data_IF_179041974136
#
_entry.id   IF_179041974136
#
_cell.length_a   1.000
_cell.length_b   1.000
_cell.length_c   1.000
_cell.angle_alpha   90.00
_cell.angle_beta   90.00
_cell.angle_gamma   90.00
#
_symmetry.space_group_name_H-M   'P 1'
#
loop_
_entity.id
_entity.type
_entity.pdbx_description
1 polymer ?
#
# COMPACT_ATOMS: atom_id res chain seq x y z
N UNK A 1 -11.57 -19.78 -7.79
CA UNK A 1 -10.70 -18.95 -8.55
C UNK A 1 -9.85 -18.03 -7.92
N UNK A 2 -8.32 -18.43 -8.02
CA UNK A 2 -7.50 -17.99 -7.54
C UNK A 2 -7.53 -16.15 -8.19
N UNK A 3 -6.69 -15.52 -6.62
CA UNK A 3 -7.06 -13.73 -6.91
C UNK A 3 -5.30 -13.63 -6.55
N UNK A 4 -5.35 -12.68 -8.18
CA UNK A 4 -4.25 -12.55 -8.12
C UNK A 4 -3.03 -11.65 -7.13
N UNK A 5 -1.92 -11.96 -7.03
CA UNK A 5 -1.31 -11.47 -5.93
C UNK A 5 -0.32 -10.80 -6.57
N UNK A 6 0.24 -9.94 -5.67
CA UNK A 6 1.49 -8.68 -6.16
C UNK A 6 1.97 -8.89 -5.19
N UNK A 7 3.51 -8.89 -5.27
CA UNK A 7 4.68 -8.99 -3.88
C UNK A 7 4.99 -7.51 -4.61
N UNK A 8 5.73 -6.76 -3.05
CA UNK A 8 6.53 -5.85 -3.09
C UNK A 8 7.29 -5.52 -1.96
N UNK A 9 8.43 -5.03 -2.03
CA UNK A 9 9.20 -4.76 -0.81
C UNK A 9 9.56 -3.13 -0.31
N UNK A 10 8.82 -2.69 -0.68
CA UNK A 10 8.06 -1.58 0.47
C UNK A 10 6.52 -0.86 0.30
N UNK A 11 6.32 0.13 0.92
CA UNK A 11 4.74 1.01 0.69
C UNK A 11 4.96 1.51 -0.45
N UNK A 12 6.15 2.15 -0.86
CA UNK A 12 6.17 3.00 -2.05
C UNK A 12 5.54 2.13 -3.27
N UNK A 13 6.08 1.13 -3.53
CA UNK A 13 6.33 0.06 -4.60
C UNK A 13 4.89 -0.41 -4.67
N UNK A 14 4.12 -1.02 -3.13
CA UNK A 14 3.09 -1.42 -3.51
C UNK A 14 1.65 -0.62 -3.81
N UNK A 15 1.74 0.65 -3.22
CA UNK A 15 1.11 1.58 -3.89
C UNK A 15 1.22 2.15 -5.17
N UNK A 16 2.46 1.93 -5.62
CA UNK A 16 2.32 2.01 -6.86
C UNK A 16 1.59 1.27 -7.98
N UNK A 17 1.84 -0.23 -7.60
CA UNK A 17 1.64 -1.99 -7.97
C UNK A 17 0.00 -1.50 -8.24
N UNK A 18 -0.89 -1.01 -6.62
CA UNK A 18 -1.93 -0.91 -6.23
C UNK A 18 -2.81 0.03 -7.70
N UNK A 19 -1.94 1.66 -7.81
CA UNK A 19 -2.48 2.63 -8.14
C UNK A 19 -2.92 1.91 -10.06
N UNK A 20 -2.04 1.27 -10.16
CA UNK A 20 -1.65 0.68 -11.59
C UNK A 20 -2.78 -0.60 -11.90
N UNK A 21 -3.23 -1.34 -11.06
CA UNK A 21 -4.06 -1.85 -10.63
C UNK A 21 -5.76 -1.80 -10.41
N UNK A 22 -5.48 -0.88 -10.26
CA UNK A 22 -7.14 -0.27 -9.53
C UNK A 22 -7.56 0.98 -10.65
N UNK A 23 -8.86 0.80 -10.89
CA UNK A 23 -9.74 1.51 -12.01
C UNK A 23 -11.17 2.67 -11.35
N UNK A 24 -11.21 3.48 -12.23
CA UNK A 24 -11.96 4.92 -11.52
C UNK A 24 -13.47 3.98 -10.61
N UNK A 25 -13.74 4.38 -9.39
CA UNK A 25 -14.51 4.01 -8.35
C UNK A 25 -14.05 2.77 -7.62
N UNK A 26 -12.79 2.42 -7.69
CA UNK A 26 -12.56 1.30 -6.70
C UNK A 26 -11.85 2.04 -5.38
N UNK A 27 -11.56 1.18 -4.67
CA UNK A 27 -11.22 1.26 -3.33
C UNK A 27 -10.28 0.62 -2.91
N UNK A 28 -8.71 1.21 -2.26
CA UNK A 28 -7.75 0.67 -2.45
C UNK A 28 -7.39 0.77 -0.46
N UNK A 29 -7.31 -0.31 -0.13
CA UNK A 29 -7.33 -0.63 1.90
C UNK A 29 -5.86 -1.04 1.76
N UNK A 30 -5.55 -0.08 3.23
CA UNK A 30 -4.34 -0.66 3.72
C UNK A 30 -4.82 -1.97 4.84
N UNK A 31 -4.41 -2.95 4.66
CA UNK A 31 -4.83 -3.87 5.89
C UNK A 31 -3.98 -4.92 6.11
N UNK A 32 -2.97 -4.85 6.77
CA UNK A 32 -1.51 -5.63 6.79
C UNK A 32 -1.57 -6.91 7.82
N UNK A 33 -2.97 -6.74 8.55
CA UNK A 33 -3.07 -8.01 9.84
C UNK A 33 -1.78 -8.38 10.33
N UNK A 34 -0.59 -7.95 10.25
CA UNK A 34 0.25 -8.31 11.22
C UNK A 34 0.87 -6.68 12.18
N UNK A 35 1.90 -7.31 13.14
CA UNK A 35 2.58 -6.26 13.69
C UNK A 35 3.49 -5.09 12.78
N UNK A 36 3.86 -4.15 12.80
CA UNK A 36 4.34 -3.14 12.07
C UNK A 36 5.87 -3.27 12.27
N UNK A 37 6.49 -3.64 13.12
CA UNK A 37 8.00 -3.50 13.98
C UNK A 37 9.07 -4.00 13.32
N UNK A 38 8.79 -4.31 11.99
CA UNK A 38 10.13 -4.93 11.22
C UNK A 38 10.25 -3.48 9.77
N UNK A 39 9.47 -3.19 9.40
CA UNK A 39 10.16 -2.55 8.50
C UNK A 39 9.55 -0.49 8.68
N UNK A 40 8.63 -0.91 9.95
CA UNK A 40 7.89 0.76 10.73
C UNK A 40 8.07 0.91 11.93
N UNK A 41 7.96 2.23 12.47
CA UNK A 41 8.55 2.40 13.69
C UNK A 41 6.79 2.05 14.74
N UNK A 42 6.21 2.13 14.04
CA UNK A 42 4.79 1.87 14.78
C UNK A 42 3.24 1.99 13.98
N UNK A 43 2.44 1.11 14.05
CA UNK A 43 1.01 1.23 13.37
C UNK A 43 1.04 2.65 12.42
N UNK A 44 1.19 3.87 13.46
CA UNK A 44 0.90 5.14 12.71
C UNK A 44 1.81 5.72 11.80
N UNK A 45 3.20 5.80 11.95
CA UNK A 45 4.46 5.74 11.11
C UNK A 45 3.64 4.89 9.81
N UNK A 46 3.62 3.51 9.73
CA UNK A 46 3.05 2.94 8.46
C UNK A 46 1.77 3.51 7.93
N UNK A 47 1.14 3.85 8.48
CA UNK A 47 -0.23 4.55 8.45
C UNK A 47 0.41 6.11 7.20
N UNK A 48 1.16 6.91 8.06
CA UNK A 48 1.88 8.25 7.48
C UNK A 48 2.32 7.63 6.13
N UNK A 49 3.81 6.28 6.26
CA UNK A 49 4.04 6.15 4.46
C UNK A 49 3.44 5.93 3.49
N UNK A 50 2.26 4.94 4.20
CA UNK A 50 1.17 4.90 2.82
C UNK A 50 0.31 5.77 2.73
N UNK A 51 0.28 7.17 3.54
CA UNK A 51 -0.66 8.34 2.69
C UNK A 51 0.22 9.03 2.13
N UNK A 52 1.47 9.09 2.27
CA UNK A 52 2.61 10.20 1.86
C UNK A 52 3.14 9.28 0.07
N UNK A 53 2.92 7.59 0.16
CA UNK A 53 3.09 7.64 -1.55
C UNK A 53 2.10 7.37 -2.21
N UNK A 54 0.94 7.71 -1.38
CA UNK A 54 -0.64 7.82 -2.12
C UNK A 54 0.04 9.38 -2.80
N UNK A 55 0.17 10.38 -1.83
CA UNK A 55 -0.06 11.81 -2.18
C UNK A 55 1.59 11.93 -3.26
N UNK A 56 2.49 11.07 -3.93
CA UNK A 56 3.32 11.15 -4.48
C UNK A 56 3.06 10.32 -5.65
N UNK A 57 1.97 9.59 -5.46
CA UNK A 57 1.35 9.40 -6.96
C UNK A 57 0.77 10.28 -8.02
N UNK A 58 1.31 10.26 -9.34
CA UNK A 58 1.24 11.24 -10.64
C UNK A 58 -0.35 11.42 -11.04
N UNK A 59 -0.45 12.55 -11.01
CA UNK A 59 -1.93 13.27 -11.50
C UNK A 59 -2.41 12.45 -12.16
#
# INVERSE_FOLDING_TARGET
ADVPVHYAQSMEEAVQIAAGCAQAEDNVLLSPACASFDMFKNYGHRGDVFSAAVRGLPA
#
